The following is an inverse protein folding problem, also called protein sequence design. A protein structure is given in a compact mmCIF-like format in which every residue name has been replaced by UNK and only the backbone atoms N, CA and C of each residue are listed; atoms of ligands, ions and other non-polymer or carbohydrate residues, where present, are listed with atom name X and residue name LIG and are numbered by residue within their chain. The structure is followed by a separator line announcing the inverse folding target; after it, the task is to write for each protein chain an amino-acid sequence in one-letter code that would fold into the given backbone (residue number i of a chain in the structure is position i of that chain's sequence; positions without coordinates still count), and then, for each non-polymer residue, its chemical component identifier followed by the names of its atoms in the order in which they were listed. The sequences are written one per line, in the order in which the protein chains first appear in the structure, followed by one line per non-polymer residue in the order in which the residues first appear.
data_IF_308687288118
#
_entry.id   IF_308687288118
#
_cell.length_a   1.000
_cell.length_b   1.000
_cell.length_c   1.000
_cell.angle_alpha   90.00
_cell.angle_beta   90.00
_cell.angle_gamma   90.00
#
_symmetry.space_group_name_H-M   'P 1'
#
loop_
_entity.id
_entity.type
_entity.pdbx_description
1 polymer ?
#
# COMPACT_ATOMS: atom_id res chain seq x y z
N UNK A 1 10.77 13.01 -5.27
CA UNK A 1 10.29 12.28 -3.96
C UNK A 1 9.86 10.84 -4.07
N UNK A 2 10.07 10.07 -2.62
CA UNK A 2 9.82 9.26 -1.88
C UNK A 2 8.24 8.94 -1.93
N UNK A 3 7.56 7.84 -3.09
CA UNK A 3 6.78 7.27 -2.68
C UNK A 3 6.40 5.71 -2.53
N UNK A 4 5.91 5.91 -1.48
CA UNK A 4 5.58 4.47 -0.81
C UNK A 4 4.55 3.25 -1.52
N UNK A 5 4.28 2.67 -1.77
CA UNK A 5 3.61 1.15 -2.11
C UNK A 5 2.98 0.50 -1.03
N UNK A 6 1.65 0.13 -0.89
CA UNK A 6 1.62 -1.15 -0.26
C UNK A 6 0.61 -1.87 -0.68
N UNK A 7 0.68 -3.18 -0.67
CA UNK A 7 -0.57 -4.50 -1.20
C UNK A 7 -0.79 -5.10 0.19
N UNK A 8 -1.98 -5.26 -0.19
CA UNK A 8 -3.05 -5.67 0.92
C UNK A 8 -3.29 -5.25 1.79
N UNK A 9 -4.76 -4.57 2.03
CA UNK A 9 -5.13 -3.98 3.21
C UNK A 9 -5.60 -4.61 4.25
N UNK A 10 -5.03 -5.32 4.36
CA UNK A 10 -6.14 -6.77 5.90
C UNK A 10 -6.04 -6.15 7.06
N UNK A 11 -5.93 -7.15 8.22
CA UNK A 11 -6.26 -5.86 9.62
C UNK A 11 -4.96 -5.80 9.78
N UNK A 12 -4.09 -6.27 9.54
CA UNK A 12 -2.25 -5.72 9.72
C UNK A 12 -1.82 -4.38 9.05
N UNK A 13 -2.31 -4.57 7.52
CA UNK A 13 -1.92 -3.91 6.27
C UNK A 13 -2.71 -2.65 6.43
N UNK A 14 -3.88 -2.90 6.66
CA UNK A 14 -4.50 -1.14 6.54
C UNK A 14 -4.35 -0.07 7.61
N UNK A 15 -3.75 -0.60 8.88
CA UNK A 15 -3.47 0.10 9.96
C UNK A 15 -1.99 1.04 9.33
N UNK A 16 -1.05 -0.47 9.08
CA UNK A 16 0.31 0.01 8.84
C UNK A 16 0.42 1.19 7.50
N UNK A 17 -0.22 1.07 6.59
CA UNK A 17 -0.19 1.58 5.32
C UNK A 17 -0.68 3.01 5.91
N UNK A 18 -1.35 3.63 7.04
CA UNK A 18 -1.97 4.51 7.35
C UNK A 18 -0.46 5.18 8.63
N UNK A 19 0.15 4.35 8.97
CA UNK A 19 1.39 4.81 9.44
C UNK A 19 2.17 5.79 8.25
N UNK A 20 2.66 4.94 7.32
CA UNK A 20 3.71 5.01 6.73
C UNK A 20 2.91 6.52 6.10
N UNK A 21 1.50 6.80 5.66
CA UNK A 21 0.79 7.61 4.63
C UNK A 21 1.11 9.18 5.58
N UNK A 22 1.30 9.10 6.90
CA UNK A 22 1.70 10.27 7.79
C UNK A 22 3.01 11.05 7.61
N UNK A 23 3.95 9.89 6.54
CA UNK A 23 5.41 10.77 6.81
C UNK A 23 5.48 10.65 5.33
N UNK A 24 5.29 9.84 4.50
CA UNK A 24 5.54 9.61 2.95
C UNK A 24 4.46 9.88 2.17
N UNK A 25 4.49 10.05 0.93
CA UNK A 25 3.70 10.22 -0.29
C UNK A 25 2.92 8.14 -0.31
N UNK A 26 2.18 7.61 -0.35
CA UNK A 26 1.44 6.63 -0.04
C UNK A 26 0.73 5.66 -1.20
N UNK A 27 0.77 5.43 -2.02
CA UNK A 27 -0.43 4.28 -2.83
C UNK A 27 -0.47 3.19 -2.19
N UNK A 28 -2.14 2.50 -2.81
CA UNK A 28 -2.16 1.17 -1.91
C UNK A 28 -3.44 0.95 -2.81
N UNK A 29 -3.01 -0.91 -3.05
CA UNK A 29 -3.38 -1.64 -3.87
C UNK A 29 -3.87 -2.86 -2.78
N UNK A 30 -5.80 -3.17 -3.48
CA UNK A 30 -6.24 -4.29 -2.74
C UNK A 30 -6.35 -4.81 -3.58
N UNK A 31 -6.64 -6.39 -3.31
CA UNK A 31 -7.99 -6.84 -4.41
C UNK A 31 -9.08 -6.41 -4.38
N UNK A 32 -9.70 -6.41 -2.69
CA UNK A 32 -11.23 -5.69 -3.11
C UNK A 32 -10.95 -3.79 -2.88
N UNK A 33 -11.47 -3.52 -4.13
CA UNK A 33 -11.85 -2.38 -3.80
C UNK A 33 -12.23 -1.53 -3.00
N UNK A 34 -13.66 -2.05 -2.54
CA UNK A 34 -13.72 -1.39 -1.12
C UNK A 34 -13.00 -1.14 -0.23
N UNK A 35 -11.89 -2.10 -0.15
CA UNK A 35 -11.09 -1.52 1.24
C UNK A 35 -10.14 -0.76 0.88
N UNK A 36 -9.76 -0.75 -0.46
CA UNK A 36 -8.74 0.66 -1.13
C UNK A 36 -9.45 2.22 -0.60
N UNK A 37 -11.10 2.01 -1.44
CA UNK A 37 -11.61 3.17 -0.88
C UNK A 37 -12.07 3.57 0.82
N UNK A 38 -12.02 2.19 1.05
CA UNK A 38 -12.36 2.32 2.25
C UNK A 38 -10.71 3.57 3.57
N UNK A 39 -9.93 3.38 2.64
CA UNK A 39 -8.24 2.99 3.34
C UNK A 39 -8.28 4.75 3.01
N UNK A 40 -8.37 4.99 1.59
CA UNK A 40 -8.12 6.63 1.39
C UNK A 40 -8.83 7.46 1.93
N UNK A 41 -10.44 7.13 2.38
CA UNK A 41 -11.38 7.76 2.72
C UNK A 41 -10.94 8.59 4.41
N UNK A 42 -10.10 7.50 4.94
CA UNK A 42 -9.37 7.53 6.19
C UNK A 42 -8.07 7.93 6.23
N UNK A 43 -7.36 7.96 5.07
CA UNK A 43 -5.93 7.99 5.29
C UNK A 43 -5.77 9.39 3.96
N UNK A 44 -4.25 9.58 4.08
CA UNK A 44 -3.95 10.44 3.30
C UNK A 44 -2.96 9.87 1.89
N UNK A 45 -3.31 9.65 0.68
CA UNK A 45 -2.92 8.59 0.23
C UNK A 45 -3.33 8.35 -1.17
N UNK A 46 -3.10 7.17 -2.36
CA UNK A 46 -4.19 7.24 -2.94
C UNK A 46 -4.21 6.09 -3.49
N UNK A 47 -5.04 5.83 -4.63
CA UNK A 47 -5.35 4.11 -4.75
C UNK A 47 -4.42 3.84 -6.09
N UNK A 48 -4.13 2.64 -6.22
CA UNK A 48 -3.42 2.19 -7.61
C UNK A 48 -4.40 1.42 -8.30
N UNK A 49 -4.66 1.12 -9.66
CA UNK A 49 -5.48 0.74 -10.17
C UNK A 49 -5.09 -1.28 -10.26
N UNK A 50 -3.86 -1.55 -9.98
CA UNK A 50 -3.18 -3.03 -10.53
C UNK A 50 -1.97 -3.35 -9.81
N UNK A 51 -1.24 -3.95 -9.24
CA UNK A 51 -0.02 -3.80 -8.92
C UNK A 51 1.14 -3.26 -9.99
N UNK A 52 0.61 -3.60 -11.17
CA UNK A 52 1.84 -2.39 -12.14
C UNK A 52 1.74 -1.09 -11.84
N UNK A 53 0.82 -0.85 -11.35
CA UNK A 53 0.52 0.98 -11.54
C UNK A 53 1.25 1.22 -10.29
N UNK A 54 0.77 0.40 -9.30
CA UNK A 54 1.70 0.91 -7.97
C UNK A 54 3.34 0.87 -7.74
N UNK A 55 3.88 -0.44 -8.93
CA UNK A 55 5.05 -0.62 -9.26
C UNK A 55 5.83 0.43 -10.18
N UNK A 56 5.06 1.19 -10.95
CA UNK A 56 5.75 2.29 -11.97
C UNK A 56 6.02 3.28 -10.84
N UNK A 57 5.05 3.35 -10.07
CA UNK A 57 4.84 4.72 -9.30
C UNK A 57 6.14 5.12 -8.05
N UNK A 58 5.74 3.65 -7.00
CA UNK A 58 6.60 3.78 -6.04
C UNK A 58 8.07 3.31 -5.85
N UNK A 59 8.89 4.22 -4.86
CA UNK A 59 10.06 3.47 -5.18
C UNK A 59 10.56 2.11 -4.03
N UNK A 60 9.32 2.06 -2.85
CA UNK A 60 9.08 0.84 -2.35
C UNK A 60 7.70 0.39 -2.41
N UNK A 61 7.87 -0.95 -2.15
CA UNK A 61 6.09 -1.40 -1.83
C UNK A 61 6.34 -2.66 -0.97
N UNK A 62 5.71 -2.42 -0.03
CA UNK A 62 5.57 -3.36 1.49
C UNK A 62 4.13 -3.83 0.79
N UNK A 63 4.59 -5.27 1.19
CA UNK A 63 3.50 -6.62 1.11
C UNK A 63 3.05 -7.38 2.05
N UNK A 64 1.63 -7.07 2.21
CA UNK A 64 1.01 -7.84 3.75
C UNK A 64 0.04 -9.05 3.04
N UNK A 65 0.47 -9.56 3.96
CA UNK A 65 -0.32 -11.38 3.64
C UNK A 65 -0.93 -11.95 4.56
N UNK A 66 -2.75 -11.47 4.14
CA UNK A 66 -3.33 -11.90 5.26
C UNK A 66 -3.59 -13.16 5.86
N UNK A 67 -3.16 -14.28 5.90
CA UNK A 67 -3.27 -15.26 6.19
C UNK A 67 -2.40 -15.62 7.39
N UNK A 68 -0.86 -14.75 7.02
CA UNK A 68 0.42 -14.89 7.95
C UNK A 68 0.91 -13.61 8.86
N UNK A 69 -0.30 -12.49 8.50
CA UNK A 69 0.26 -11.51 9.41
C UNK A 69 1.67 -10.98 9.21
N UNK A 70 2.28 -11.46 7.83
CA UNK A 70 3.65 -11.09 7.25
C UNK A 70 3.87 -9.77 6.35
N UNK A 71 4.50 -9.03 6.98
CA UNK A 71 4.88 -7.83 6.01
C UNK A 71 5.94 -7.76 5.72
N UNK A 72 6.31 -8.15 4.05
CA UNK A 72 7.18 -7.62 2.90
C UNK A 72 7.38 -6.91 2.74
N UNK A 73 8.79 -6.50 2.69
CA UNK A 73 9.28 -5.45 1.70
C UNK A 73 10.10 -5.42 0.41
N UNK A 74 9.70 -4.91 -0.61
CA UNK A 74 9.64 -5.42 -2.01
C UNK A 74 10.27 -3.63 -2.42
N UNK A 75 12.38 -3.73 -2.83
CA UNK A 75 12.35 -2.87 -3.59
C UNK A 75 12.68 -2.92 -5.05
N UNK A 76 12.25 -2.16 -5.37
CA UNK A 76 12.35 -1.88 -7.15
C UNK A 76 13.69 -1.97 -7.52
N UNK A 77 13.87 -2.58 -8.53
CA UNK A 77 15.18 -2.55 -9.23
C UNK A 77 15.08 -1.97 -10.37
N UNK A 78 16.38 -0.87 -10.56
CA UNK A 78 16.24 -0.53 -11.95
C UNK A 78 17.38 -1.46 -12.49
#
# INVERSE_FOLDING_TARGET
MNTKGFIGLGVMGFPMAGHISKEYQTEVYNRSESKSADWVARHSGTVAYSPEDLGSTCNEIFMCIDNDDDVREFKKKK
#
